data_IF_208870542044
#
_entry.id   IF_208870542044
#
_cell.length_a   1.000
_cell.length_b   1.000
_cell.length_c   1.000
_cell.angle_alpha   90.00
_cell.angle_beta   90.00
_cell.angle_gamma   90.00
#
_symmetry.space_group_name_H-M   'P 1'
#
loop_
_entity.id
_entity.type
_entity.pdbx_description
1 polymer ?
#
# COMPACT_ATOMS: atom_id res chain seq x y z
N UNK A 1 3.61 0.33 23.73
CA UNK A 1 3.38 1.50 22.94
C UNK A 1 3.95 1.73 21.78
N UNK A 2 5.16 1.88 21.66
CA UNK A 2 6.26 2.22 19.98
C UNK A 2 5.52 0.92 19.04
N UNK A 3 5.86 0.13 19.51
CA UNK A 3 5.16 -1.49 18.71
C UNK A 3 3.94 -1.79 18.18
N UNK A 4 2.80 -1.07 18.67
CA UNK A 4 1.69 -1.44 18.79
C UNK A 4 1.18 -0.13 17.26
N UNK A 5 1.34 1.03 17.75
CA UNK A 5 1.19 2.08 16.73
C UNK A 5 1.76 1.66 15.91
N UNK A 6 3.23 1.56 15.29
CA UNK A 6 3.94 1.06 14.24
C UNK A 6 3.26 -0.05 13.57
N UNK A 7 2.83 -1.12 14.34
CA UNK A 7 2.17 -2.28 13.28
C UNK A 7 0.82 -1.99 13.18
N UNK A 8 -0.06 -1.12 14.04
CA UNK A 8 -1.42 -0.48 13.40
C UNK A 8 -0.72 0.84 11.96
N UNK A 9 -0.12 1.70 11.97
CA UNK A 9 0.28 2.05 10.95
C UNK A 9 0.65 0.92 10.00
N UNK A 10 1.53 0.54 9.84
CA UNK A 10 1.71 -0.94 8.68
C UNK A 10 0.38 -1.32 8.12
N UNK A 11 -0.75 -1.49 8.88
CA UNK A 11 -1.92 -2.63 8.34
C UNK A 11 -2.69 -1.44 8.28
N UNK A 12 -2.77 -0.10 8.09
CA UNK A 12 -3.40 1.09 7.55
C UNK A 12 -3.13 1.38 6.15
N UNK A 13 -1.75 1.38 6.42
CA UNK A 13 -1.00 1.57 4.73
C UNK A 13 -1.33 0.33 4.04
N UNK A 14 -1.58 -0.55 4.36
CA UNK A 14 -1.42 -2.09 3.56
C UNK A 14 -3.43 -1.79 3.62
N UNK A 15 -4.46 -1.05 4.03
CA UNK A 15 -5.72 -1.31 3.46
C UNK A 15 -5.97 -0.17 2.09
N UNK A 16 -4.97 1.12 2.85
CA UNK A 16 -5.04 2.01 1.63
C UNK A 16 -4.22 1.67 0.25
N UNK A 17 -3.59 0.95 -0.01
CA UNK A 17 -3.09 0.00 -1.20
C UNK A 17 -3.89 -0.71 -1.52
N UNK A 18 -4.47 -1.95 -0.81
CA UNK A 18 -5.34 -2.75 -1.09
C UNK A 18 -6.92 -1.71 -1.74
N UNK A 19 -7.75 -0.34 -1.04
CA UNK A 19 -8.21 0.35 -1.59
C UNK A 19 -7.78 0.68 -2.91
N UNK A 20 -6.63 1.28 -3.37
CA UNK A 20 -6.11 1.81 -4.67
C UNK A 20 -5.96 0.62 -5.72
N UNK A 21 -5.78 0.13 -5.46
CA UNK A 21 -5.18 -1.32 -6.21
C UNK A 21 -6.89 -1.56 -6.88
N UNK A 22 -7.73 -1.70 -6.23
CA UNK A 22 -8.95 -1.76 -6.41
C UNK A 22 -9.88 -0.66 -7.31
N UNK A 23 -9.56 0.44 -7.01
CA UNK A 23 -9.74 1.72 -7.87
C UNK A 23 -9.22 1.52 -9.05
N UNK A 24 -7.93 1.32 -9.03
CA UNK A 24 -7.12 0.86 -10.46
C UNK A 24 -7.68 0.22 -11.38
N UNK A 25 -8.39 -1.07 -11.08
CA UNK A 25 -9.13 -1.74 -11.71
C UNK A 25 -10.00 -1.61 -12.23
N UNK A 26 -10.35 -0.46 -12.11
CA UNK A 26 -12.57 0.17 -12.65
C UNK A 26 -11.39 0.72 -13.96
N UNK A 27 -12.81 0.36 -15.30
CA UNK A 27 -12.45 0.63 -16.62
C UNK A 27 -12.53 2.42 -16.57
N UNK A 28 -12.55 2.98 -16.15
CA UNK A 28 -12.83 4.71 -15.58
C UNK A 28 -11.95 5.24 -15.48
N UNK A 29 -10.61 4.64 -15.24
CA UNK A 29 -9.45 5.19 -14.84
C UNK A 29 -8.85 5.62 -15.99
N UNK A 30 -8.37 6.84 -16.29
CA UNK A 30 -7.78 8.14 -17.42
C UNK A 30 -6.17 8.49 -16.68
N UNK A 31 -5.39 7.24 -17.00
CA UNK A 31 -4.11 7.73 -16.20
C UNK A 31 -3.27 6.28 -16.14
N UNK A 32 -1.63 6.04 -16.13
CA UNK A 32 -1.09 4.99 -16.25
C UNK A 32 -1.36 4.78 -14.56
N UNK A 33 -1.78 3.06 -14.55
CA UNK A 33 -2.10 3.16 -12.82
C UNK A 33 -0.64 2.63 -12.74
N UNK A 34 0.08 2.50 -13.09
CA UNK A 34 1.88 1.94 -12.48
C UNK A 34 2.37 2.95 -11.57
N UNK A 35 2.15 4.50 -12.68
CA UNK A 35 2.61 5.68 -12.00
C UNK A 35 1.80 6.06 -10.59
N UNK A 36 0.52 5.84 -10.68
CA UNK A 36 -0.07 6.18 -9.45
C UNK A 36 -0.07 5.57 -8.18
N UNK A 37 0.28 4.26 -8.72
CA UNK A 37 0.38 3.27 -7.40
C UNK A 37 2.21 3.52 -7.07
N UNK A 38 3.02 3.93 -8.07
CA UNK A 38 4.50 3.90 -7.56
C UNK A 38 4.20 5.40 -7.09
N UNK A 39 3.75 6.38 -6.96
CA UNK A 39 3.64 7.87 -6.02
C UNK A 39 2.92 7.59 -5.05
N UNK A 40 2.09 6.47 -4.92
CA UNK A 40 1.49 6.18 -3.75
C UNK A 40 2.02 5.81 -2.13
N UNK A 41 3.07 4.62 -2.90
CA UNK A 41 4.17 4.53 -2.35
C UNK A 41 5.13 5.39 -1.71
N UNK A 42 5.52 6.06 -2.25
CA UNK A 42 7.07 7.17 -2.49
C UNK A 42 5.37 7.78 -1.13
N UNK A 43 4.80 8.86 -1.65
CA UNK A 43 4.25 9.87 -0.65
C UNK A 43 4.06 8.94 0.82
N UNK A 44 3.56 7.45 1.35
CA UNK A 44 3.46 6.63 2.19
C UNK A 44 4.61 6.47 2.94
N UNK A 45 5.66 6.32 2.31
CA UNK A 45 7.17 6.11 2.86
C UNK A 45 7.78 7.36 3.15
N UNK A 46 7.73 8.59 2.72
CA UNK A 46 7.90 9.75 3.39
C UNK A 46 7.29 10.16 4.65
N UNK A 47 6.04 9.98 4.61
CA UNK A 47 4.77 10.45 5.88
C UNK A 47 4.96 9.45 7.05
N UNK A 48 5.05 8.08 6.82
CA UNK A 48 5.52 7.38 7.73
C UNK A 48 6.81 6.93 8.49
N UNK A 49 7.84 7.90 7.37
CA UNK A 49 9.25 6.76 8.23
C UNK A 49 9.35 5.59 7.74
N UNK A 50 8.72 4.49 7.20
CA UNK A 50 8.36 3.06 6.56
C UNK A 50 9.27 3.33 5.27
N UNK A 51 9.86 2.22 5.26
CA UNK A 51 10.72 2.25 3.53
C UNK A 51 9.58 1.31 2.47
N UNK A 52 10.34 2.51 1.42
CA UNK A 52 9.12 1.54 0.33
C UNK A 52 9.48 0.25 0.45
N UNK A 53 10.60 -0.77 0.55
CA UNK A 53 10.70 -1.67 0.24
C UNK A 53 10.06 -2.70 1.36
N UNK A 54 9.98 -1.74 2.51
CA UNK A 54 9.18 -2.46 3.29
C UNK A 54 7.89 -2.69 3.37
N UNK A 55 6.83 -1.34 2.36
CA UNK A 55 5.83 -1.12 2.09
C UNK A 55 5.30 -2.40 0.63
N UNK A 56 6.10 -2.27 0.25
CA UNK A 56 6.20 -3.65 -0.89
C UNK A 56 6.17 -4.95 -0.42
N UNK A 57 7.04 -5.34 0.74
CA UNK A 57 7.37 -6.37 0.97
C UNK A 57 5.92 -6.80 2.00
N UNK A 58 4.97 -5.84 2.79
CA UNK A 58 3.47 -5.86 3.45
C UNK A 58 2.36 -6.15 2.20
N UNK A 59 2.59 -5.66 0.92
CA UNK A 59 1.67 -5.52 -0.05
C UNK A 59 1.38 -7.35 -0.94
N UNK A 60 2.60 -7.73 -1.08
CA UNK A 60 2.92 -9.04 -1.59
C UNK A 60 2.27 -10.29 0.07
N UNK A 61 2.63 -9.87 1.28
CA UNK A 61 2.15 -10.51 2.50
C UNK A 61 0.76 -10.55 2.38
N UNK A 62 -0.18 -9.47 1.60
CA UNK A 62 -1.83 -9.91 1.43
C UNK A 62 -2.45 -10.32 0.50
N UNK A 63 -1.71 -10.11 -0.87
CA UNK A 63 -1.93 -10.79 -1.78
C UNK A 63 -1.75 -12.00 -2.05
N UNK A 64 -0.85 -12.41 -1.14
CA UNK A 64 -0.35 -14.20 -1.14
C UNK A 64 -1.46 -14.78 0.44
N UNK A 65 -2.21 -13.64 0.89
CA UNK A 65 -3.09 -14.31 2.26
C UNK A 65 -4.67 -14.74 1.48
N UNK A 66 -4.71 -13.58 0.56
CA UNK A 66 -5.99 -13.31 -0.04
C UNK A 66 -6.11 -14.36 -1.16
N UNK A 67 -5.26 -15.01 -1.76
CA UNK A 67 -5.34 -15.96 -2.46
C UNK A 67 -5.69 -17.50 -1.83
N UNK A 68 -5.27 -18.10 -0.88
CA UNK A 68 -5.68 -18.92 -0.14
C UNK A 68 -7.19 -19.24 0.81
#
# INVERSE_FOLDING_TARGET
MKNEEYKKAKFDIANLLGWFECELAKESNIGSPVDARRELIRALAAFSGISETQIKESLEDINERETK
#
